data_IF_233441159521
#
_entry.id   IF_233441159521
#
_cell.length_a   1.000
_cell.length_b   1.000
_cell.length_c   1.000
_cell.angle_alpha   90.00
_cell.angle_beta   90.00
_cell.angle_gamma   90.00
#
_symmetry.space_group_name_H-M   'P 1'
#
loop_
_entity.id
_entity.type
_entity.pdbx_description
1 polymer ?
#
# COMPACT_ATOMS: atom_id res chain seq x y z
N UNK A 1 -28.10 13.06 -46.86
CA UNK A 1 -28.33 13.49 -45.28
C UNK A 1 -28.64 12.78 -44.39
N UNK A 2 -27.56 11.99 -43.16
CA UNK A 2 -27.57 10.98 -42.27
C UNK A 2 -28.78 11.88 -41.63
N UNK A 3 -29.76 10.65 -41.18
CA UNK A 3 -30.83 10.53 -40.42
C UNK A 3 -30.61 10.26 -39.05
N UNK A 4 -30.76 11.67 -38.33
CA UNK A 4 -30.22 11.54 -36.88
C UNK A 4 -31.02 10.49 -36.02
N UNK A 5 -30.11 10.40 -35.04
CA UNK A 5 -31.05 8.91 -34.55
C UNK A 5 -31.99 9.55 -33.32
N UNK A 6 -32.81 8.68 -33.20
CA UNK A 6 -34.41 9.37 -32.68
C UNK A 6 -34.43 8.20 -31.09
N UNK A 7 -35.57 9.07 -30.30
CA UNK A 7 -35.66 7.94 -29.01
C UNK A 7 -35.86 6.05 -29.47
N UNK A 8 -36.92 6.46 -30.57
CA UNK A 8 -37.05 4.94 -30.71
C UNK A 8 -36.09 4.45 -31.55
N UNK A 9 -35.39 5.08 -32.34
CA UNK A 9 -33.74 4.33 -32.22
C UNK A 9 -32.84 3.38 -31.61
N UNK A 10 -32.72 4.59 -30.04
CA UNK A 10 -32.33 3.91 -28.98
C UNK A 10 -32.86 2.63 -28.48
N UNK A 11 -34.51 2.97 -28.40
CA UNK A 11 -35.12 1.81 -27.70
C UNK A 11 -35.15 0.37 -28.16
N UNK A 12 -35.12 0.77 -30.14
CA UNK A 12 -34.18 -0.59 -30.89
C UNK A 12 -33.09 -1.09 -30.19
N UNK A 13 -32.10 -0.53 -30.31
CA UNK A 13 -31.02 -0.49 -30.07
C UNK A 13 -30.95 -1.17 -28.49
N UNK A 14 -31.57 -0.65 -28.12
CA UNK A 14 -31.55 -1.09 -26.47
C UNK A 14 -32.21 -2.83 -25.99
N UNK A 15 -33.21 -2.83 -27.09
CA UNK A 15 -33.84 -3.62 -26.33
C UNK A 15 -35.44 -3.44 -25.83
N UNK A 16 -35.85 -2.49 -25.31
CA UNK A 16 -36.41 -2.13 -24.69
C UNK A 16 -37.47 -0.73 -25.73
N UNK A 17 -38.75 -0.63 -24.20
CA UNK A 17 -40.03 0.15 -25.14
C UNK A 17 -39.34 1.71 -24.75
N UNK A 18 -39.90 2.27 -26.08
CA UNK A 18 -39.56 3.84 -26.12
C UNK A 18 -40.32 4.05 -24.17
N UNK A 19 -41.05 3.59 -24.09
CA UNK A 19 -41.50 4.47 -22.40
C UNK A 19 -40.45 4.24 -21.23
N UNK A 20 -39.73 2.68 -21.93
CA UNK A 20 -38.61 2.74 -20.82
C UNK A 20 -37.56 3.45 -20.84
N UNK A 21 -37.02 3.83 -22.47
CA UNK A 21 -36.20 4.85 -22.76
C UNK A 21 -36.55 6.43 -22.32
N UNK A 22 -37.50 6.51 -22.63
CA UNK A 22 -38.33 8.40 -21.89
C UNK A 22 -38.00 8.37 -20.92
N UNK A 23 -38.30 7.01 -19.64
CA UNK A 23 -38.17 7.47 -18.28
C UNK A 23 -36.94 7.47 -17.94
N UNK A 24 -35.90 6.53 -18.45
CA UNK A 24 -34.06 6.82 -18.43
C UNK A 24 -34.17 8.35 -18.80
N UNK A 25 -34.31 8.54 -19.83
CA UNK A 25 -33.85 10.54 -20.69
C UNK A 25 -34.60 11.56 -19.73
N UNK A 26 -35.54 11.38 -19.09
CA UNK A 26 -36.53 12.51 -18.32
C UNK A 26 -36.59 12.48 -16.87
N UNK A 27 -36.35 11.26 -16.25
CA UNK A 27 -36.09 11.48 -14.62
C UNK A 27 -36.87 10.97 -13.81
N UNK A 28 -38.12 10.72 -14.59
CA UNK A 28 -39.44 11.16 -13.97
C UNK A 28 -39.81 9.55 -13.11
N UNK A 29 -39.30 8.52 -13.27
CA UNK A 29 -39.38 7.15 -12.11
C UNK A 29 -37.98 6.64 -12.28
N UNK A 30 -37.63 6.14 -10.83
CA UNK A 30 -36.53 5.28 -10.85
C UNK A 30 -36.46 4.22 -11.67
N UNK A 31 -35.52 4.12 -12.41
CA UNK A 31 -35.56 2.80 -13.53
C UNK A 31 -33.83 1.89 -12.68
N UNK A 32 -34.11 0.40 -12.79
CA UNK A 32 -33.02 -0.07 -12.57
C UNK A 32 -31.89 0.30 -13.16
N UNK A 33 -30.67 0.56 -12.17
CA UNK A 33 -29.23 0.75 -12.48
C UNK A 33 -29.06 -0.07 -14.46
N UNK A 34 -29.27 -1.06 -13.85
CA UNK A 34 -28.70 -2.20 -15.08
C UNK A 34 -29.34 -1.50 -16.78
N UNK A 35 -30.50 -1.33 -16.78
CA UNK A 35 -31.49 -1.10 -17.58
C UNK A 35 -31.19 0.47 -17.77
N UNK A 36 -30.88 1.71 -16.97
CA UNK A 36 -30.24 2.52 -17.61
C UNK A 36 -29.00 2.60 -17.93
N UNK A 37 -28.07 1.71 -17.61
CA UNK A 37 -26.62 1.69 -18.39
C UNK A 37 -26.99 0.95 -19.72
N UNK A 38 -27.55 0.13 -20.04
CA UNK A 38 -28.12 -0.57 -21.37
C UNK A 38 -28.56 0.63 -22.52
N UNK A 39 -29.70 1.39 -21.47
CA UNK A 39 -29.74 2.72 -22.77
C UNK A 39 -28.69 3.45 -22.98
N UNK A 40 -28.24 3.71 -21.95
CA UNK A 40 -26.83 4.33 -22.11
C UNK A 40 -25.43 3.80 -23.40
N UNK A 41 -25.88 2.60 -22.98
CA UNK A 41 -24.61 2.16 -24.22
C UNK A 41 -25.21 2.07 -25.48
N UNK A 42 -26.85 1.51 -25.66
CA UNK A 42 -27.53 1.80 -26.92
C UNK A 42 -27.69 3.06 -28.12
N UNK A 43 -27.54 3.91 -26.87
CA UNK A 43 -27.58 5.54 -27.47
C UNK A 43 -25.89 5.70 -27.55
N UNK A 44 -25.27 5.68 -27.47
CA UNK A 44 -23.84 5.52 -27.48
C UNK A 44 -23.05 5.40 -28.56
N UNK A 45 -23.91 3.62 -29.05
CA UNK A 45 -23.64 2.90 -30.24
C UNK A 45 -24.14 3.67 -31.26
N UNK A 46 -25.32 4.14 -30.96
CA UNK A 46 -25.99 4.73 -32.49
C UNK A 46 -26.11 6.21 -32.91
N UNK A 47 -24.98 7.26 -32.05
CA UNK A 47 -24.64 8.82 -31.81
C UNK A 47 -25.73 8.99 -31.44
N UNK A 48 -26.74 8.60 -30.40
CA UNK A 48 -27.69 9.70 -29.92
C UNK A 48 -27.26 10.60 -29.19
N UNK A 49 -27.85 12.09 -29.87
CA UNK A 49 -27.06 13.42 -29.52
C UNK A 49 -27.29 13.96 -27.78
N UNK A 50 -28.53 12.38 -26.72
CA UNK A 50 -28.61 12.93 -25.39
C UNK A 50 -27.88 11.66 -24.96
N UNK A 51 -27.17 10.71 -25.76
CA UNK A 51 -26.09 10.12 -24.60
C UNK A 51 -25.03 10.75 -23.94
N UNK A 52 -24.81 12.12 -23.77
CA UNK A 52 -23.90 12.60 -22.78
C UNK A 52 -24.57 12.80 -21.34
N UNK A 53 -26.15 13.27 -21.93
CA UNK A 53 -26.61 13.63 -20.96
C UNK A 53 -27.77 12.48 -19.76
N UNK A 54 -27.82 11.07 -20.33
CA UNK A 54 -27.70 9.82 -20.07
C UNK A 54 -26.52 9.79 -19.10
N UNK A 55 -25.42 9.76 -19.50
CA UNK A 55 -23.94 9.56 -18.77
C UNK A 55 -24.27 10.50 -17.67
N UNK A 56 -24.36 11.97 -17.77
CA UNK A 56 -24.21 12.50 -16.57
C UNK A 56 -25.48 12.26 -15.50
N UNK A 57 -26.66 11.67 -15.80
CA UNK A 57 -27.45 11.22 -14.61
C UNK A 57 -27.02 9.99 -14.40
N UNK A 58 -26.72 9.21 -14.90
CA UNK A 58 -26.20 7.55 -14.41
C UNK A 58 -24.89 7.68 -13.73
N UNK A 59 -24.08 9.28 -13.76
CA UNK A 59 -22.76 9.66 -13.03
C UNK A 59 -23.81 10.59 -11.62
N UNK A 60 -24.26 11.12 -11.60
CA UNK A 60 -25.17 11.91 -10.45
C UNK A 60 -25.85 11.07 -9.46
N UNK A 61 -26.28 10.05 -9.94
CA UNK A 61 -26.43 9.19 -8.66
C UNK A 61 -25.41 7.64 -8.46
N UNK A 62 -24.02 7.97 -8.78
CA UNK A 62 -22.82 7.17 -8.50
C UNK A 62 -22.15 8.05 -6.57
N UNK A 63 -22.16 7.07 -5.26
CA UNK A 63 -22.03 7.60 -4.70
C UNK A 63 -20.29 8.42 -4.68
N UNK A 64 -19.93 9.00 -3.54
CA UNK A 64 -19.00 9.87 -4.05
C UNK A 64 -17.97 9.68 -2.46
N UNK A 65 -16.87 8.92 -2.62
CA UNK A 65 -16.08 8.62 -1.61
C UNK A 65 -14.79 9.48 -1.39
N UNK A 66 -14.84 10.60 -0.63
CA UNK A 66 -13.66 11.01 -0.65
C UNK A 66 -12.53 10.43 0.88
N UNK A 67 -11.78 10.14 0.11
CA UNK A 67 -10.43 9.75 1.33
C UNK A 67 -9.33 10.18 1.16
N UNK A 68 -9.11 10.25 2.26
CA UNK A 68 -7.66 11.18 2.92
C UNK A 68 -6.32 9.95 3.08
N UNK A 69 -5.32 10.05 2.95
CA UNK A 69 -4.14 9.21 2.77
C UNK A 69 -2.89 10.01 3.09
N UNK A 70 -2.37 9.49 4.34
CA UNK A 70 -0.78 10.33 5.36
C UNK A 70 -0.31 9.16 4.58
N UNK A 71 0.88 9.82 3.82
CA UNK A 71 2.19 9.06 4.06
C UNK A 71 3.38 9.61 4.13
N UNK A 72 4.61 9.17 4.32
CA UNK A 72 5.56 9.76 4.30
C UNK A 72 6.71 9.84 3.61
N UNK A 73 7.95 10.47 3.60
CA UNK A 73 9.43 10.51 2.46
C UNK A 73 8.51 10.10 1.20
N UNK A 74 7.95 11.68 1.03
CA UNK A 74 7.55 12.19 -0.52
C UNK A 74 8.33 11.72 -1.67
N UNK A 75 9.49 11.89 -1.27
CA UNK A 75 11.04 12.07 -2.34
C UNK A 75 11.12 10.37 -2.71
N UNK A 76 11.33 9.55 -1.91
CA UNK A 76 11.31 8.21 -2.08
C UNK A 76 10.37 7.62 -3.21
N UNK A 77 11.55 6.64 -3.86
CA UNK A 77 10.55 6.08 -5.09
C UNK A 77 9.19 4.67 -4.69
N UNK A 78 9.42 4.26 -3.44
CA UNK A 78 8.31 3.24 -3.25
C UNK A 78 7.04 4.11 -2.80
N UNK A 79 7.73 5.60 -1.99
CA UNK A 79 6.33 6.30 -1.62
C UNK A 79 5.64 7.20 -3.19
N UNK A 80 6.45 7.26 -3.65
CA UNK A 80 5.30 7.91 -5.20
C UNK A 80 5.02 7.14 -5.63
N UNK A 81 5.47 5.89 -5.72
CA UNK A 81 4.79 4.65 -6.96
C UNK A 81 3.32 4.20 -5.83
N UNK A 82 3.18 4.50 -4.33
CA UNK A 82 1.82 3.85 -3.42
C UNK A 82 1.39 5.11 -4.03
N UNK A 83 1.60 6.78 -4.15
CA UNK A 83 0.78 7.67 -4.16
C UNK A 83 -0.13 7.31 -5.59
N UNK A 84 1.05 7.16 -6.55
CA UNK A 84 0.27 6.61 -7.88
C UNK A 84 -0.37 5.36 -7.86
N UNK A 85 -0.49 4.23 -6.87
CA UNK A 85 -1.59 3.58 -7.15
C UNK A 85 -2.65 3.90 -6.73
N UNK A 86 -2.51 4.72 -4.97
CA UNK A 86 -3.76 4.85 -4.84
C UNK A 86 -5.03 5.68 -5.75
N UNK A 87 -4.24 6.89 -6.84
CA UNK A 87 -4.36 7.48 -7.51
C UNK A 87 -5.39 6.46 -9.01
N UNK A 88 -4.69 5.48 -8.39
CA UNK A 88 -4.79 4.42 -10.11
C UNK A 88 -6.18 3.57 -9.22
N UNK A 89 -6.23 2.92 -8.08
CA UNK A 89 -7.31 2.37 -7.59
C UNK A 89 -8.14 3.54 -7.17
N UNK A 90 -7.84 4.66 -7.24
CA UNK A 90 -9.46 5.51 -7.52
C UNK A 90 -10.32 5.53 -8.34
N UNK A 91 -9.25 5.83 -9.51
CA UNK A 91 -10.06 5.25 -11.33
C UNK A 91 -10.24 4.39 -11.72
N UNK A 92 -9.59 3.41 -11.14
CA UNK A 92 -10.33 1.84 -11.21
C UNK A 92 -11.96 1.55 -10.47
N UNK A 93 -12.04 2.32 -9.85
CA UNK A 93 -13.53 1.90 -8.99
C UNK A 93 -14.43 1.80 -9.54
N UNK A 94 -15.37 1.02 -9.64
CA UNK A 94 -16.59 0.63 -9.86
C UNK A 94 -17.61 0.75 -9.12
N UNK A 95 -18.81 1.70 -9.77
CA UNK A 95 -19.82 1.78 -8.53
C UNK A 95 -19.76 3.18 -7.55
N UNK A 96 -18.83 3.82 -7.79
CA UNK A 96 -18.45 4.61 -6.59
C UNK A 96 -17.23 5.69 -7.31
N UNK A 97 -17.51 6.97 -7.44
CA UNK A 97 -16.72 7.83 -7.24
C UNK A 97 -15.82 8.11 -6.42
N UNK A 98 -14.47 7.89 -6.74
CA UNK A 98 -13.41 7.80 -5.89
C UNK A 98 -12.50 9.74 -5.39
N UNK A 99 -12.40 10.40 -4.64
CA UNK A 99 -11.42 11.04 -4.98
C UNK A 99 -10.83 11.09 -3.67
N UNK A 100 -9.42 10.69 -4.19
CA UNK A 100 -8.14 11.19 -3.40
C UNK A 100 -7.73 12.07 -2.89
N UNK A 101 -7.13 12.33 -1.55
CA UNK A 101 -6.42 13.79 -1.14
C UNK A 101 -4.99 12.92 -0.52
N UNK A 102 -3.50 13.11 -1.01
CA UNK A 102 -2.63 12.56 -0.29
C UNK A 102 -1.86 13.43 0.22
N UNK A 103 -1.16 13.38 1.43
CA UNK A 103 -0.51 14.36 2.18
C UNK A 103 0.96 13.54 2.37
N UNK A 104 1.82 14.30 2.83
CA UNK A 104 2.93 13.89 3.14
C UNK A 104 3.45 14.30 4.60
N UNK A 105 3.68 13.54 5.42
CA UNK A 105 4.51 14.08 6.95
C UNK A 105 5.79 14.10 6.02
N UNK A 106 6.86 15.11 6.76
CA UNK A 106 8.30 15.76 6.57
C UNK A 106 8.75 15.17 7.23
N UNK A 107 8.31 14.69 8.46
CA UNK A 107 9.22 13.65 9.54
C UNK A 107 8.72 12.68 9.75
N UNK A 108 9.62 12.02 10.77
CA UNK A 108 8.65 10.75 11.34
C UNK A 108 8.20 10.91 12.46
N UNK A 109 8.00 12.54 13.02
CA UNK A 109 7.43 13.10 14.53
C UNK A 109 6.07 12.65 14.80
N UNK A 110 5.40 11.80 15.52
CA UNK A 110 4.15 11.69 16.21
C UNK A 110 3.28 13.15 15.70
N UNK A 111 4.20 13.76 16.41
CA UNK A 111 2.89 14.66 16.25
C UNK A 111 2.60 15.48 14.98
N UNK A 112 3.73 15.52 13.73
CA UNK A 112 3.12 15.86 12.16
C UNK A 112 2.22 13.99 11.88
N UNK A 113 2.33 13.72 12.12
CA UNK A 113 1.48 12.21 11.56
C UNK A 113 -0.48 13.21 12.19
N UNK A 114 0.12 13.20 13.81
CA UNK A 114 -1.52 13.43 14.28
C UNK A 114 -1.70 14.35 13.91
N UNK A 115 -1.06 15.62 13.32
CA UNK A 115 -1.69 16.87 12.97
C UNK A 115 -2.25 16.40 11.11
N UNK A 116 -1.35 16.09 10.73
CA UNK A 116 -1.90 15.51 9.54
C UNK A 116 -3.42 14.42 8.88
N UNK A 117 -3.32 14.04 10.14
CA UNK A 117 -4.74 13.15 10.76
C UNK A 117 -5.63 14.03 10.89
N UNK A 118 -5.64 14.37 11.65
CA UNK A 118 -6.95 15.61 12.82
C UNK A 118 -6.90 16.44 10.79
N UNK A 119 -6.04 17.10 10.29
CA UNK A 119 -5.71 18.30 9.25
C UNK A 119 -7.04 17.48 7.96
N UNK A 120 -7.58 16.16 8.19
CA UNK A 120 -8.05 15.22 7.15
C UNK A 120 -10.12 15.94 7.61
N UNK A 121 -9.86 16.44 8.67
CA UNK A 121 -11.41 16.61 9.69
C UNK A 121 -11.93 17.37 8.49
N UNK A 122 -13.45 16.78 8.28
CA UNK A 122 -14.57 17.74 7.44
C UNK A 122 -14.22 17.59 5.64
N UNK A 123 -12.46 17.37 5.51
CA UNK A 123 -12.90 17.47 4.28
C UNK A 123 -13.11 15.39 3.60
N UNK A 124 -12.94 14.41 4.18
CA UNK A 124 -12.78 13.36 3.72
C UNK A 124 -13.90 12.51 4.55
N UNK A 125 -14.55 11.33 4.26
CA UNK A 125 -14.99 10.29 4.74
C UNK A 125 -14.24 9.34 5.09
N UNK A 126 -13.22 8.68 5.06
CA UNK A 126 -12.31 7.97 5.31
C UNK A 126 -10.67 8.14 5.20
N UNK A 127 -9.90 7.91 6.14
CA UNK A 127 -8.19 8.32 5.88
C UNK A 127 -7.84 7.14 6.25
N UNK A 128 -6.64 7.08 5.44
CA UNK A 128 -5.77 5.73 5.41
C UNK A 128 -4.34 6.66 5.90
N UNK A 129 -3.39 5.88 6.66
CA UNK A 129 -2.34 6.74 6.70
C UNK A 129 -1.23 5.51 6.58
N UNK A 130 0.56 5.43 6.89
CA UNK A 130 1.69 4.76 6.97
C UNK A 130 2.53 5.38 8.08
N UNK A 131 1.95 5.60 9.25
CA UNK A 131 2.31 6.02 10.51
C UNK A 131 2.75 5.69 11.94
N UNK A 132 3.62 6.04 12.69
CA UNK A 132 4.48 5.23 13.90
C UNK A 132 3.38 5.17 14.50
N UNK A 133 3.96 4.21 15.48
CA UNK A 133 2.70 3.98 16.88
C UNK A 133 3.35 4.83 17.94
N UNK A 134 2.07 5.42 18.40
CA UNK A 134 2.88 6.71 19.50
C UNK A 134 0.99 6.69 19.94
N UNK A 135 1.33 7.14 21.38
CA UNK A 135 0.05 7.78 21.93
C UNK A 135 -0.65 8.61 21.24
N UNK A 136 -0.02 9.75 21.12
CA UNK A 136 -0.49 10.94 20.44
C UNK A 136 -1.15 10.71 18.99
N UNK A 137 -0.67 9.80 18.00
CA UNK A 137 -1.26 9.43 17.02
C UNK A 137 -2.48 8.35 17.44
N UNK A 138 -2.84 7.61 18.21
CA UNK A 138 -3.67 6.53 19.00
C UNK A 138 -5.01 8.04 19.48
N UNK A 139 -4.62 9.06 19.84
CA UNK A 139 -5.53 10.24 20.17
C UNK A 139 -6.05 10.74 19.37
N UNK A 140 -5.62 11.23 17.98
CA UNK A 140 -5.48 11.75 16.59
C UNK A 140 -7.16 10.44 16.30
N UNK A 141 -6.40 9.48 16.19
CA UNK A 141 -7.36 8.45 15.67
C UNK A 141 -8.53 8.03 16.33
N UNK A 142 -8.37 8.11 17.64
CA UNK A 142 -9.81 8.22 18.54
C UNK A 142 -10.87 9.42 18.36
N UNK A 143 -9.68 10.56 18.22
CA UNK A 143 -10.72 11.81 17.92
C UNK A 143 -11.19 11.50 15.87
N UNK A 144 -10.97 11.03 15.05
CA UNK A 144 -11.27 10.77 13.94
C UNK A 144 -12.62 9.85 14.19
N UNK A 145 -12.48 8.73 15.08
CA UNK A 145 -13.08 7.33 14.98
C UNK A 145 -14.50 8.26 15.77
N UNK A 146 -14.26 8.88 16.70
CA UNK A 146 -15.80 9.43 17.28
C UNK A 146 -16.54 10.72 16.48
N UNK A 147 -15.58 11.09 15.67
CA UNK A 147 -16.25 12.18 14.40
C UNK A 147 -17.23 11.51 13.50
N UNK A 148 -16.92 9.86 13.46
CA UNK A 148 -17.51 8.63 12.38
C UNK A 148 -16.53 8.97 11.56
N UNK A 149 -15.28 9.43 11.12
CA UNK A 149 -14.46 9.27 10.19
C UNK A 149 -13.41 7.77 10.29
N UNK A 150 -13.36 6.92 10.15
CA UNK A 150 -12.94 5.69 10.06
C UNK A 150 -11.29 5.67 9.81
N UNK A 151 -10.37 4.99 10.26
CA UNK A 151 -8.99 5.42 10.15
C UNK A 151 -8.37 3.54 10.03
N UNK A 152 -7.74 3.71 8.46
CA UNK A 152 -7.04 2.45 8.19
C UNK A 152 -5.46 2.97 8.70
N UNK A 153 -5.07 1.40 9.10
CA UNK A 153 -3.76 1.53 8.77
C UNK A 153 -2.99 1.16 8.06
N UNK A 154 -1.88 1.17 7.41
CA UNK A 154 -1.32 1.42 6.31
C UNK A 154 0.10 0.62 6.47
N UNK A 155 0.77 -0.25 5.75
CA UNK A 155 2.08 -1.39 6.38
C UNK A 155 2.63 -1.15 7.75
N UNK A 156 2.14 -0.48 8.67
CA UNK A 156 2.96 -0.26 10.07
C UNK A 156 1.28 -0.05 11.06
N UNK A 157 1.54 -1.04 11.97
CA UNK A 157 0.10 -1.54 12.23
C UNK A 157 -0.29 -0.18 13.77
N UNK A 158 -0.71 0.88 13.72
CA UNK A 158 -0.56 1.86 14.68
C UNK A 158 -2.04 1.40 14.89
N UNK A 159 -2.21 2.45 16.28
CA UNK A 159 -3.46 2.45 16.96
C UNK A 159 -4.59 1.11 17.35
N UNK A 160 -4.00 0.01 17.19
CA UNK A 160 -4.79 -1.07 18.03
C UNK A 160 -5.94 -1.14 18.71
N UNK A 161 -6.75 -1.65 18.41
CA UNK A 161 -8.16 -1.48 18.91
C UNK A 161 -9.18 -0.33 18.84
N UNK A 162 -8.39 0.82 18.31
CA UNK A 162 -9.27 2.36 18.05
C UNK A 162 -9.00 2.45 16.58
N UNK A 163 -8.19 1.97 15.18
CA UNK A 163 -8.15 2.06 13.80
C UNK A 163 -9.29 0.75 13.41
N UNK A 164 -10.26 1.51 12.56
CA UNK A 164 -10.78 0.57 11.56
C UNK A 164 -10.42 -0.75 11.03
N UNK A 165 -9.59 -1.15 10.30
CA UNK A 165 -8.31 -2.04 9.83
C UNK A 165 -7.31 -1.65 9.96
N UNK A 166 -5.93 -2.85 9.11
CA UNK A 166 -4.88 -2.61 9.10
C UNK A 166 -5.10 -3.41 8.02
N UNK A 167 -4.29 -2.88 6.68
CA UNK A 167 -3.46 -3.10 5.20
C UNK A 167 -2.34 -3.72 5.37
N UNK A 168 -2.15 -5.06 5.42
CA UNK A 168 -0.18 -4.90 5.03
C UNK A 168 0.06 -6.34 5.00
N UNK A 169 1.22 -6.42 4.64
CA UNK A 169 1.96 -7.58 5.15
C UNK A 169 1.78 -8.36 6.64
N UNK A 170 2.00 -9.64 6.79
CA UNK A 170 1.69 -10.33 7.79
C UNK A 170 3.39 -10.09 8.23
N UNK A 171 3.89 -9.25 9.26
CA UNK A 171 5.29 -8.70 9.40
C UNK A 171 5.77 -9.85 10.22
N UNK A 172 5.65 -10.49 10.93
CA UNK A 172 6.34 -11.47 11.47
C UNK A 172 6.59 -12.34 10.33
N UNK A 173 5.59 -12.99 9.63
CA UNK A 173 5.75 -13.85 8.69
C UNK A 173 6.78 -13.63 7.57
N UNK A 174 6.90 -12.26 7.22
CA UNK A 174 7.80 -11.63 6.30
C UNK A 174 8.90 -11.51 6.81
N UNK A 175 9.56 -11.43 7.98
CA UNK A 175 10.73 -11.66 8.90
C UNK A 175 11.28 -13.03 9.03
N UNK A 176 10.52 -14.32 8.91
CA UNK A 176 10.73 -15.65 9.06
C UNK A 176 11.10 -15.81 7.56
N UNK A 177 10.58 -15.31 6.57
CA UNK A 177 10.96 -15.26 5.02
C UNK A 177 12.25 -15.52 4.98
N UNK A 178 12.44 -13.58 5.31
CA UNK A 178 13.95 -13.37 5.34
C UNK A 178 14.67 -14.24 5.91
N UNK A 179 14.55 -14.56 6.99
CA UNK A 179 15.52 -15.00 7.70
C UNK A 179 16.02 -16.83 7.39
N UNK A 180 14.92 -17.23 6.58
CA UNK A 180 14.95 -18.56 5.31
C UNK A 180 15.71 -18.32 4.21
N UNK A 181 15.65 -16.83 3.71
CA UNK A 181 16.51 -16.94 2.24
C UNK A 181 17.20 -16.83 3.24
N UNK A 182 18.06 -16.00 3.94
CA UNK A 182 19.64 -15.89 4.27
C UNK A 182 19.79 -17.49 4.82
N UNK A 183 19.17 -18.19 5.41
CA UNK A 183 19.62 -19.51 5.72
C UNK A 183 19.87 -20.06 5.24
N UNK A 184 19.48 -20.00 3.75
CA UNK A 184 19.30 -21.46 2.76
C UNK A 184 20.11 -20.88 1.89
N UNK A 185 20.49 -19.44 1.71
CA UNK A 185 21.34 -18.78 0.40
C UNK A 185 22.89 -18.74 0.71
N UNK A 186 23.15 -18.19 2.40
CA UNK A 186 24.09 -18.58 3.13
C UNK A 186 25.07 -19.67 2.96
N UNK A 187 25.39 -20.19 2.29
CA UNK A 187 26.57 -21.37 1.42
C UNK A 187 27.45 -22.00 2.65
N UNK A 188 27.51 -20.74 3.81
CA UNK A 188 28.07 -21.55 5.32
C UNK A 188 27.82 -20.44 6.65
N UNK A 189 27.82 -21.40 7.74
CA UNK A 189 27.18 -20.31 8.58
C UNK A 189 27.66 -19.40 9.25
N UNK A 190 27.62 -18.16 9.59
CA UNK A 190 28.39 -16.82 10.15
C UNK A 190 27.66 -16.40 10.97
N UNK A 191 27.88 -14.88 10.62
CA UNK A 191 27.40 -13.82 10.76
C UNK A 191 26.18 -13.17 10.49
N UNK A 192 25.04 -12.62 11.02
CA UNK A 192 23.58 -12.33 10.37
C UNK A 192 23.41 -11.10 10.91
N UNK A 193 22.66 -10.19 10.24
CA UNK A 193 22.31 -8.76 11.01
C UNK A 193 21.15 -8.39 10.30
N UNK A 194 20.47 -7.44 10.88
CA UNK A 194 19.36 -6.69 10.39
C UNK A 194 18.99 -5.49 11.05
N UNK A 195 18.54 -4.59 10.21
CA UNK A 195 18.65 -3.26 10.21
C UNK A 195 16.82 -2.77 10.51
N UNK A 196 16.12 -2.08 11.40
CA UNK A 196 15.46 -1.90 11.39
C UNK A 196 15.06 0.21 11.44
N UNK A 197 13.77 0.61 10.75
CA UNK A 197 14.03 2.21 11.18
C UNK A 197 13.59 2.79 12.11
N UNK A 198 13.55 2.04 13.55
CA UNK A 198 13.33 2.72 14.55
C UNK A 198 12.36 1.84 15.02
N UNK A 199 12.34 1.68 16.70
CA UNK A 199 11.22 1.00 17.42
C UNK A 199 9.21 1.73 17.26
N UNK A 200 9.44 2.91 17.41
CA UNK A 200 7.98 2.96 16.51
C UNK A 200 6.92 2.51 14.98
N UNK A 201 8.44 1.91 14.71
CA UNK A 201 7.33 0.82 13.44
C UNK A 201 7.14 -0.23 14.15
N UNK A 202 6.36 -0.67 14.58
CA UNK A 202 5.63 -2.01 15.19
C UNK A 202 5.91 -3.02 14.08
N UNK A 203 5.50 -3.01 12.51
CA UNK A 203 5.88 -3.57 11.72
C UNK A 203 7.23 -4.02 11.30
N UNK A 204 8.31 -3.36 11.67
CA UNK A 204 9.30 -3.67 11.76
C UNK A 204 10.35 -4.44 13.00
N UNK A 205 9.27 -4.43 14.00
CA UNK A 205 9.73 -5.06 15.24
C UNK A 205 9.10 -6.64 14.84
N UNK A 206 8.02 -6.31 14.27
CA UNK A 206 7.56 -7.85 13.98
C UNK A 206 8.34 -8.67 13.21
N UNK A 207 8.32 -7.82 12.17
CA UNK A 207 10.10 -8.54 11.14
C UNK A 207 11.27 -8.87 12.07
N UNK A 208 11.82 -8.39 12.71
CA UNK A 208 12.71 -8.53 13.13
C UNK A 208 12.51 -9.69 14.51
N UNK A 209 11.41 -9.83 15.22
CA UNK A 209 11.08 -11.07 15.63
C UNK A 209 10.64 -11.98 15.09
N UNK A 210 10.03 -11.97 14.08
CA UNK A 210 10.30 -13.04 12.85
C UNK A 210 11.31 -13.55 12.63
N UNK A 211 11.84 -12.96 11.92
CA UNK A 211 13.40 -13.27 11.83
C UNK A 211 14.01 -13.82 12.59
N UNK A 212 14.58 -13.11 13.70
CA UNK A 212 15.16 -14.37 14.89
C UNK A 212 14.53 -14.86 15.88
N UNK A 213 13.29 -15.35 15.24
CA UNK A 213 12.07 -16.62 15.55
C UNK A 213 12.75 -17.59 15.02
N UNK A 214 12.77 -17.52 13.64
CA UNK A 214 13.39 -18.54 12.49
C UNK A 214 14.93 -19.40 12.64
N UNK A 215 15.77 -18.34 12.89
CA UNK A 215 17.05 -18.77 13.46
C UNK A 215 17.44 -19.57 14.23
N UNK A 216 16.89 -18.59 15.76
CA UNK A 216 16.43 -19.63 16.95
C UNK A 216 15.94 -21.15 16.78
N UNK A 217 15.10 -21.43 15.85
CA UNK A 217 14.29 -22.54 15.65
C UNK A 217 15.17 -23.13 14.48
N UNK A 218 16.11 -23.00 13.65
CA UNK A 218 16.13 -23.88 12.36
C UNK A 218 17.63 -23.57 11.52
N UNK A 219 18.47 -22.17 12.14
CA UNK A 219 19.20 -21.50 12.10
C UNK A 219 20.43 -21.13 13.49
N UNK A 220 20.65 -22.01 14.02
CA UNK A 220 21.32 -22.05 15.32
C UNK A 220 22.95 -21.80 15.19
N UNK A 221 23.42 -22.28 14.22
CA UNK A 221 24.44 -22.57 13.71
C UNK A 221 25.21 -20.93 13.28
N UNK A 222 23.85 -20.04 13.16
CA UNK A 222 24.09 -18.45 12.66
C UNK A 222 24.21 -17.94 13.54
N UNK A 223 25.24 -16.42 13.98
CA UNK A 223 25.13 -16.16 15.02
C UNK A 223 24.68 -14.41 15.12
N UNK A 224 23.20 -14.18 15.55
CA UNK A 224 22.80 -13.02 15.38
C UNK A 224 23.26 -11.80 16.16
N UNK A 225 23.86 -11.19 14.90
CA UNK A 225 23.92 -9.47 16.01
C UNK A 225 22.94 -8.95 16.64
N UNK A 226 23.27 -7.73 16.79
CA UNK A 226 22.08 -6.99 17.76
C UNK A 226 21.74 -6.11 16.92
N UNK A 227 20.33 -5.78 16.83
CA UNK A 227 19.50 -4.71 15.67
C UNK A 227 19.97 -3.69 15.71
N UNK A 228 20.26 -3.38 14.23
CA UNK A 228 20.67 -1.73 14.46
C UNK A 228 19.70 -1.10 13.93
N UNK A 229 19.81 0.14 14.32
CA UNK A 229 18.62 1.43 14.18
C UNK A 229 19.10 2.34 12.68
N UNK A 230 18.66 2.30 11.76
CA UNK A 230 18.80 3.19 10.56
C UNK A 230 18.15 4.55 10.00
N UNK A 231 17.27 4.87 10.63
CA UNK A 231 16.12 5.59 10.78
C UNK A 231 15.52 5.60 9.67
N UNK A 232 15.53 4.36 8.45
CA UNK A 232 15.32 4.32 7.31
C UNK A 232 16.03 5.34 6.54
N UNK A 233 17.12 5.72 6.64
CA UNK A 233 17.84 7.00 5.84
C UNK A 233 19.21 6.29 4.95
N UNK A 234 19.35 6.52 3.46
CA UNK A 234 20.65 6.68 3.04
C UNK A 234 21.67 5.99 3.88
N UNK A 235 22.04 7.16 4.21
CA UNK A 235 23.26 7.84 4.79
C UNK A 235 23.72 6.79 5.88
N UNK A 236 23.04 6.78 7.00
CA UNK A 236 22.79 5.82 8.21
C UNK A 236 23.13 4.51 8.08
N UNK A 237 22.41 4.17 7.30
CA UNK A 237 22.60 2.58 6.41
C UNK A 237 23.95 2.23 5.90
N UNK A 238 24.26 3.36 5.08
CA UNK A 238 25.50 3.26 4.01
C UNK A 238 27.01 3.15 5.30
N UNK A 239 26.66 4.04 6.24
CA UNK A 239 27.72 4.25 7.21
C UNK A 239 27.79 3.12 8.40
N UNK A 240 26.77 2.75 8.47
CA UNK A 240 26.87 1.47 10.01
C UNK A 240 26.86 0.09 8.57
N UNK A 241 26.19 0.32 7.39
CA UNK A 241 26.77 -1.32 6.71
C UNK A 241 28.38 -1.10 6.61
N UNK A 242 29.18 0.09 6.11
CA UNK A 242 30.54 -0.42 6.09
C UNK A 242 30.91 -0.62 7.22
N UNK A 243 30.90 0.31 8.03
CA UNK A 243 31.36 -0.52 10.00
C UNK A 243 31.11 -1.82 10.17
N UNK A 244 29.60 -1.98 10.05
CA UNK A 244 29.68 -3.43 10.17
C UNK A 244 30.09 -4.54 9.26
N UNK A 245 30.51 -4.78 8.04
CA UNK A 245 32.05 -5.08 7.43
C UNK A 245 32.97 -4.83 7.55
N UNK A 246 33.62 -3.93 7.95
CA UNK A 246 34.71 -3.64 7.92
C UNK A 246 35.10 -4.52 9.56
N UNK A 247 33.99 -4.60 10.80
CA UNK A 247 34.23 -5.41 12.00
C UNK A 247 34.00 -6.95 11.63
N UNK A 248 33.25 -7.36 10.70
CA UNK A 248 33.00 -8.93 10.98
C UNK A 248 33.17 -9.33 9.19
N UNK A 249 33.70 -10.17 9.15
CA UNK A 249 34.47 -10.44 7.95
C UNK A 249 33.82 -11.87 7.35
N UNK A 250 33.27 -12.45 8.35
CA UNK A 250 32.51 -13.12 8.83
C UNK A 250 30.70 -13.24 8.59
N UNK A 251 30.46 -11.50 8.30
CA UNK A 251 29.11 -11.48 7.99
C UNK A 251 28.56 -12.40 6.39
N UNK A 252 27.81 -12.82 6.66
CA UNK A 252 26.98 -13.74 5.85
C UNK A 252 25.71 -13.26 4.90
N UNK A 253 24.93 -12.47 6.38
CA UNK A 253 23.46 -12.09 5.92
C UNK A 253 23.12 -10.67 6.38
N UNK A 254 22.10 -10.33 5.60
CA UNK A 254 21.84 -8.81 5.90
C UNK A 254 20.59 -8.98 5.65
N UNK A 255 19.29 -8.23 6.44
CA UNK A 255 18.14 -8.02 6.17
C UNK A 255 18.16 -6.76 6.69
N UNK A 256 17.23 -5.86 5.81
CA UNK A 256 16.71 -4.41 6.01
C UNK A 256 15.45 -4.85 6.16
N UNK A 257 14.98 -4.31 7.37
CA UNK A 257 13.95 -4.84 7.33
C UNK A 257 12.45 -3.28 7.50
N UNK A 258 12.83 -2.60 6.88
CA UNK A 258 12.25 -1.57 6.93
C UNK A 258 12.96 -0.61 5.63
N UNK A 259 12.67 0.68 5.37
CA UNK A 259 13.69 1.38 4.56
C UNK A 259 15.12 1.80 4.49
N UNK A 260 15.98 2.73 3.80
CA UNK A 260 17.12 3.08 3.89
C UNK A 260 18.41 1.97 3.20
N UNK A 261 17.64 1.18 2.70
CA UNK A 261 18.06 0.11 1.83
C UNK A 261 19.49 0.05 0.88
N UNK A 262 19.10 1.43 0.14
CA UNK A 262 19.97 2.05 -1.06
C UNK A 262 21.30 2.36 -0.29
N UNK A 263 21.59 2.71 0.75
CA UNK A 263 22.53 2.57 1.97
C UNK A 263 23.69 1.04 1.75
N UNK A 264 22.71 0.49 2.29
CA UNK A 264 23.05 -1.29 2.36
C UNK A 264 23.80 -1.54 0.97
N UNK A 265 22.64 -1.49 0.04
CA UNK A 265 23.12 -1.72 -1.50
C UNK A 265 24.66 -0.64 -2.14
N UNK A 266 24.53 0.06 -1.75
CA UNK A 266 25.84 0.96 -1.65
C UNK A 266 27.38 0.51 -1.15
N UNK A 267 26.48 0.36 0.06
CA UNK A 267 27.79 0.03 1.20
C UNK A 267 28.54 -1.44 0.74
N UNK A 268 27.55 -2.20 0.37
CA UNK A 268 27.93 -3.83 -0.31
C UNK A 268 28.70 -3.58 -1.64
N UNK A 269 28.56 -3.39 -2.54
CA UNK A 269 29.13 -2.73 -3.58
C UNK A 269 30.37 -2.37 -3.50
N UNK A 270 30.61 -1.24 -2.32
CA UNK A 270 31.77 -0.67 -2.61
C UNK A 270 32.99 -1.67 -1.41
N UNK A 271 32.52 -2.42 -0.85
CA UNK A 271 33.19 -3.25 0.43
C UNK A 271 33.47 -4.64 -0.09
N UNK A 272 32.47 -5.10 -0.84
CA UNK A 272 32.58 -6.67 -1.15
C UNK A 272 31.81 -7.13 -2.73
N UNK A 273 32.01 -8.31 -2.65
CA UNK A 273 31.97 -8.90 -4.53
C UNK A 273 30.06 -9.23 -4.21
N UNK A 274 29.67 -9.55 -5.47
CA UNK A 274 28.17 -10.20 -5.75
C UNK A 274 27.96 -11.61 -4.62
N UNK A 275 27.50 -11.74 -4.30
CA UNK A 275 26.65 -13.02 -3.10
C UNK A 275 27.39 -13.05 -2.20
N UNK A 276 28.50 -12.26 -1.75
CA UNK A 276 29.71 -12.83 -1.02
C UNK A 276 28.88 -12.57 0.54
N UNK A 277 27.60 -11.76 0.49
CA UNK A 277 26.45 -11.16 1.09
C UNK A 277 25.16 -11.67 1.15
N UNK A 278 24.27 -12.45 1.66
CA UNK A 278 23.07 -12.36 1.10
C UNK A 278 22.09 -11.23 2.14
N UNK A 279 21.83 -10.30 0.98
CA UNK A 279 21.35 -9.13 0.87
C UNK A 279 19.57 -9.19 1.34
N UNK A 280 19.03 -9.07 1.91
CA UNK A 280 17.46 -9.29 1.75
C UNK A 280 17.13 -7.89 1.91
N UNK A 281 15.96 -7.40 1.58
CA UNK A 281 15.65 -6.11 1.06
C UNK A 281 14.01 -5.80 1.43
N UNK A 282 13.11 -4.87 2.24
CA UNK A 282 12.20 -4.25 1.81
C UNK A 282 11.83 -2.53 1.29
N UNK A 283 12.06 -2.52 -0.56
CA UNK A 283 11.08 -2.70 -1.04
C UNK A 283 11.15 -3.14 -2.61
N UNK A 284 10.36 -3.18 -3.51
CA UNK A 284 10.70 -3.11 -4.72
C UNK A 284 10.85 -1.98 -5.31
N UNK A 285 12.22 -1.57 -5.44
CA UNK A 285 12.87 -0.11 -6.14
C UNK A 285 13.52 -0.27 -6.92
N UNK A 286 13.80 1.15 -7.81
CA UNK A 286 15.14 1.04 -9.05
C UNK A 286 16.23 0.51 -8.23
N UNK A 287 16.79 0.81 -7.04
CA UNK A 287 17.72 0.78 -6.58
C UNK A 287 17.78 -1.23 -5.85
N UNK A 288 16.83 -1.68 -5.78
CA UNK A 288 16.16 -2.74 -5.14
C UNK A 288 16.45 -3.70 -6.51
N UNK A 289 16.20 -3.07 -7.57
CA UNK A 289 16.06 -4.29 -8.95
C UNK A 289 17.52 -3.95 -9.82
N UNK A 290 18.15 -2.96 -9.48
CA UNK A 290 19.66 -2.97 -9.87
C UNK A 290 20.10 -3.41 -9.10
N UNK A 291 19.86 -4.00 -7.72
CA UNK A 291 20.86 -4.52 -6.59
C UNK A 291 20.49 -6.32 -6.49
N UNK A 292 19.51 -6.61 -7.56
CA UNK A 292 19.13 -8.01 -7.65
C UNK A 292 19.97 -8.12 -9.13
N UNK A 293 19.63 -7.45 -10.16
CA UNK A 293 20.44 -7.64 -11.26
C UNK A 293 21.86 -7.93 -11.40
N UNK A 294 22.57 -7.29 -10.50
CA UNK A 294 24.35 -7.25 -9.94
C UNK A 294 24.26 -8.05 -8.77
N UNK A 295 23.14 -8.61 -8.46
CA UNK A 295 24.12 -9.84 -7.66
C UNK A 295 23.92 -9.60 -5.74
N UNK A 296 23.98 -8.22 -5.60
CA UNK A 296 24.35 -7.52 -4.32
C UNK A 296 22.85 -7.67 -3.59
N UNK A 297 21.42 -7.87 -3.94
CA UNK A 297 20.54 -8.30 -3.31
C UNK A 297 20.22 -9.79 -3.68
N UNK A 298 19.42 -10.43 -3.08
CA UNK A 298 19.81 -11.47 -3.11
C UNK A 298 18.23 -12.10 -2.97
N UNK A 299 17.35 -10.99 -2.14
CA UNK A 299 15.83 -10.90 -2.30
C UNK A 299 15.03 -9.58 -2.28
N UNK A 300 14.00 -9.26 -2.58
CA UNK A 300 13.17 -8.34 -2.50
C UNK A 300 11.98 -8.74 -1.77
N UNK A 301 11.21 -8.07 -0.81
CA UNK A 301 9.86 -8.20 -0.51
C UNK A 301 9.00 -7.57 -0.43
N UNK A 302 8.38 -7.92 -1.52
CA UNK A 302 7.63 -6.40 -2.33
C UNK A 302 6.03 -6.34 -1.62
N UNK A 303 5.65 -5.31 -0.84
CA UNK A 303 4.33 -5.00 -0.99
C UNK A 303 3.21 -5.10 -2.26
N UNK A 304 2.56 -5.98 -2.73
CA UNK A 304 1.45 -5.90 -3.52
C UNK A 304 0.53 -4.66 -3.73
N UNK A 305 1.19 -3.37 -3.91
CA UNK A 305 0.57 -2.34 -3.96
C UNK A 305 -0.45 -1.99 -4.89
N UNK A 306 -0.85 -2.26 -6.10
CA UNK A 306 -1.85 -2.54 -6.61
C UNK A 306 -3.42 -3.15 -5.73
N UNK A 307 -3.13 -4.15 -5.85
CA UNK A 307 -3.97 -5.46 -4.95
C UNK A 307 -4.37 -4.16 -3.13
N UNK A 308 -3.31 -3.96 -2.71
CA UNK A 308 -2.83 -3.33 -1.31
C UNK A 308 -4.55 -1.99 -1.69
N UNK A 309 -4.37 -1.10 -2.65
CA UNK A 309 -5.13 -0.02 -2.80
C UNK A 309 -6.26 -0.46 -3.53
N UNK A 310 -6.38 -1.27 -4.38
CA UNK A 310 -8.28 -1.86 -4.39
C UNK A 310 -8.84 -1.91 -3.47
N UNK A 311 -7.95 -3.38 -2.44
CA UNK A 311 -8.79 -3.81 -1.33
C UNK A 311 -8.99 -2.55 -0.50
N UNK A 312 -8.08 -0.96 -0.11
CA UNK A 312 -8.44 -0.15 0.33
C UNK A 312 -9.44 0.46 0.28
N UNK A 313 -10.15 0.80 -1.07
CA UNK A 313 -10.76 1.67 -1.56
C UNK A 313 -12.32 0.85 -1.25
N UNK A 314 -12.49 -0.30 -1.42
CA UNK A 314 -13.04 -1.46 -1.29
C UNK A 314 -13.45 -1.57 0.62
N UNK A 315 -12.95 -1.40 0.88
CA UNK A 315 -12.94 -1.46 2.61
C UNK A 315 -12.94 -0.09 3.15
N UNK A 316 -12.39 1.03 2.60
CA UNK A 316 -13.21 2.53 2.50
C UNK A 316 -14.70 2.36 2.33
N UNK A 317 -15.17 2.02 1.06
CA UNK A 317 -16.51 2.11 1.17
C UNK A 317 -17.62 1.16 1.49
N UNK A 318 -16.87 0.13 1.97
CA UNK A 318 -17.97 -0.97 2.77
C UNK A 318 -17.89 -0.29 4.59
N UNK A 319 -16.57 0.04 5.05
CA UNK A 319 -16.80 1.28 6.78
C UNK A 319 -18.50 1.96 6.30
N UNK A 320 -18.06 3.11 5.14
CA UNK A 320 -19.11 3.73 5.24
C UNK A 320 -20.20 3.45 5.37
N UNK A 321 -20.92 1.97 4.70
CA UNK A 321 -22.04 1.74 4.72
C UNK A 321 -22.64 0.67 5.76
N UNK A 322 -21.60 -0.09 6.52
CA UNK A 322 -21.91 -0.62 7.55
C UNK A 322 -21.88 0.34 9.35
N UNK A 323 -21.03 1.12 9.11
CA UNK A 323 -21.33 2.09 10.27
C UNK A 323 -20.06 1.45 10.71
N UNK A 324 -19.77 2.49 12.02
CA UNK A 324 -18.74 1.43 13.36
C UNK A 324 -19.00 0.39 13.48
N UNK A 325 -17.72 0.15 13.80
CA UNK A 325 -17.66 -1.48 14.00
C UNK A 325 -16.75 -1.33 15.16
N UNK A 326 -16.77 -2.13 16.86
CA UNK A 326 -16.10 -2.65 17.55
C UNK A 326 -14.79 -3.47 17.27
N UNK A 327 -14.80 -4.05 16.55
CA UNK A 327 -13.97 -5.07 16.22
C UNK A 327 -12.47 -4.33 14.74
N UNK A 328 -11.53 -4.71 15.69
CA UNK A 328 -10.19 -4.20 14.70
C UNK A 328 -9.96 -4.77 13.60
N UNK A 329 -10.15 -5.17 12.83
CA UNK A 329 -9.47 -5.54 11.77
C UNK A 329 -7.98 -5.99 11.08
N UNK A 330 -7.97 -7.23 10.56
CA UNK A 330 -6.61 -7.02 10.13
C UNK A 330 -6.40 -8.06 8.21
N UNK A 331 -6.28 -7.08 7.34
CA UNK A 331 -6.31 -7.65 5.71
C UNK A 331 -4.60 -7.66 5.39
N UNK A 332 -4.34 -8.85 5.61
CA UNK A 332 -2.72 -9.89 5.48
C UNK A 332 -2.92 -9.85 3.62
N UNK A 333 -2.12 -9.02 3.27
CA UNK A 333 -1.50 -9.32 1.70
C UNK A 333 -0.81 -10.71 1.96
N UNK A 334 -0.22 -11.06 0.69
CA UNK A 334 0.60 -11.94 0.12
C UNK A 334 1.84 -11.39 0.05
N UNK A 335 2.73 -11.51 0.42
CA UNK A 335 4.52 -10.85 -0.46
C UNK A 335 4.60 -11.35 -1.24
N UNK A 336 4.64 -10.28 -2.45
CA UNK A 336 5.34 -10.65 -3.55
C UNK A 336 6.84 -11.11 -3.26
N UNK A 337 7.67 -12.20 -3.81
CA UNK A 337 8.74 -12.44 -3.60
C UNK A 337 9.66 -12.03 -4.90
N UNK A 338 10.37 -11.39 -4.75
CA UNK A 338 11.50 -10.86 -6.30
C UNK A 338 13.06 -11.15 -6.06
N UNK A 339 13.02 -12.89 -6.92
CA UNK A 339 14.55 -12.77 -6.85
C UNK A 339 15.34 -12.44 -8.15
N UNK A 340 16.67 -12.29 -7.97
CA UNK A 340 17.07 -12.05 -9.43
C UNK A 340 16.88 -13.21 -10.68
N UNK A 341 16.67 -12.64 -11.50
CA UNK A 341 16.64 -13.56 -12.90
C UNK A 341 17.90 -14.08 -13.30
N UNK A 342 18.08 -15.04 -13.66
CA UNK A 342 19.61 -16.61 -14.16
C UNK A 342 19.54 -15.65 -14.95
N UNK A 343 20.88 -15.23 -15.11
CA UNK A 343 21.44 -15.08 -16.43
C UNK A 343 22.60 -16.30 -16.70
#
# INVERSE_FOLDING_TARGET
MARRPTIRDVAQAAGLSQATVDRVLNGREQVREETARRVYEAARRIGYHAAPLIAQRLQAEVPTLRMGVVLHKEKQAFYQNFASEIEAAARRATGLRVRATIEFSTSQSPADFAALLLGMRGRVDAVAASAVTHPEVTDAVTTLREEGVPVFALLNDFAPGIRRNYLGLNNLKVGRIAASVIGMAAHRPGKVAVFVGGYRWHGHELREAGFRSWFREYGPQFQLLDTLVNLETRQLTYEATLDLLARHRELRGMYVAGGGMEGAIAALREARKPGEVCLVVNELTPESRSGLVDGFVTMAISTPLPQLCDDLVRLMAEALRTGPSDVAGQHFLRPELILPEAV
#
